data_IF_594484301584
#
_entry.id   IF_594484301584
#
_cell.length_a   1.000
_cell.length_b   1.000
_cell.length_c   1.000
_cell.angle_alpha   90.00
_cell.angle_beta   90.00
_cell.angle_gamma   90.00
#
_symmetry.space_group_name_H-M   'P 1'
#
loop_
_entity.id
_entity.type
_entity.pdbx_description
1 polymer ?
#
# COMPACT_ATOMS: atom_id res chain seq x y z
N UNK A 1 -7.93 9.70 -11.41
CA UNK A 1 -7.83 11.21 -10.95
C UNK A 1 -8.17 11.65 -9.70
N UNK A 2 -8.10 10.21 -8.62
CA UNK A 2 -8.39 10.29 -7.34
C UNK A 2 -9.52 11.24 -6.52
N UNK A 3 -10.78 11.43 -7.62
CA UNK A 3 -12.19 11.96 -7.15
C UNK A 3 -12.67 10.87 -6.23
N UNK A 4 -12.84 9.29 -6.72
CA UNK A 4 -13.03 8.29 -6.06
C UNK A 4 -11.98 7.27 -5.54
N UNK A 5 -12.11 6.84 -4.17
CA UNK A 5 -11.21 6.20 -3.81
C UNK A 5 -11.68 4.56 -3.31
N UNK A 6 -11.04 3.30 -2.70
CA UNK A 6 -11.42 2.73 -3.02
C UNK A 6 -12.01 2.41 -1.51
N UNK A 7 -11.65 3.10 -0.45
CA UNK A 7 -11.76 3.30 0.23
C UNK A 7 -11.56 4.78 1.21
N UNK A 8 -12.38 5.62 2.23
CA UNK A 8 -12.25 6.17 2.49
C UNK A 8 -13.00 6.52 3.85
N UNK A 9 -12.31 7.28 4.79
CA UNK A 9 -12.29 8.24 6.33
C UNK A 9 -13.92 8.69 6.40
N UNK A 10 -14.55 7.89 7.02
CA UNK A 10 -16.34 8.83 7.10
C UNK A 10 -16.71 8.85 8.57
N UNK A 11 -16.82 10.50 9.07
CA UNK A 11 -17.34 10.09 10.50
C UNK A 11 -16.03 9.22 10.96
N UNK A 12 -14.42 9.17 10.90
CA UNK A 12 -13.69 8.43 11.74
C UNK A 12 -13.24 6.74 11.59
N UNK A 13 -14.34 6.64 11.05
CA UNK A 13 -14.68 4.85 10.08
C UNK A 13 -14.51 4.84 8.42
N UNK A 14 -13.04 3.33 8.67
CA UNK A 14 -12.98 3.28 7.30
C UNK A 14 -14.12 2.59 6.29
N UNK A 15 -14.36 3.23 5.48
CA UNK A 15 -15.38 2.78 4.38
C UNK A 15 -15.09 2.02 3.33
N UNK A 16 -15.39 1.08 3.02
CA UNK A 16 -14.48 0.22 1.24
C UNK A 16 -15.83 0.76 0.57
N UNK A 17 -15.34 0.99 -0.66
CA UNK A 17 -16.11 1.24 -1.55
C UNK A 17 -16.15 -0.23 -2.63
N UNK A 18 -16.93 -1.28 -2.61
CA UNK A 18 -16.98 -2.44 -3.12
C UNK A 18 -16.90 -2.52 -4.41
N UNK A 19 -17.58 -1.87 -4.85
CA UNK A 19 -18.17 -1.59 -6.27
C UNK A 19 -16.85 -0.56 -7.22
N UNK A 20 -15.84 -0.18 -6.51
CA UNK A 20 -14.85 0.34 -7.47
C UNK A 20 -13.82 -0.81 -7.38
N UNK A 21 -13.55 -1.76 -6.69
CA UNK A 21 -13.11 -3.06 -6.97
C UNK A 21 -13.85 -3.64 -7.86
N UNK A 22 -14.83 -4.04 -7.97
CA UNK A 22 -15.89 -4.53 -9.51
C UNK A 22 -15.78 -4.01 -10.34
N UNK A 23 -15.49 -2.72 -10.46
CA UNK A 23 -15.01 -2.29 -11.84
C UNK A 23 -14.01 -1.87 -11.79
N UNK A 24 -12.58 -2.57 -11.38
CA UNK A 24 -11.45 -3.16 -11.58
C UNK A 24 -11.25 -4.27 -12.22
N UNK A 25 -12.21 -5.13 -11.82
CA UNK A 25 -12.34 -6.66 -12.11
C UNK A 25 -12.70 -6.74 -13.59
N UNK A 26 -14.04 -5.92 -13.15
CA UNK A 26 -14.69 -5.54 -15.10
C UNK A 26 -13.73 -5.01 -15.93
N UNK A 27 -12.68 -4.28 -15.39
CA UNK A 27 -11.72 -3.80 -16.73
C UNK A 27 -10.95 -5.13 -16.89
N UNK A 28 -10.30 -5.46 -16.33
CA UNK A 28 -9.72 -6.62 -16.77
C UNK A 28 -10.57 -7.49 -18.12
N UNK A 29 -11.88 -7.70 -17.91
CA UNK A 29 -12.84 -8.71 -18.73
C UNK A 29 -12.97 -7.92 -20.12
N UNK A 30 -12.83 -6.43 -19.69
CA UNK A 30 -13.13 -5.58 -21.36
C UNK A 30 -11.99 -5.03 -22.25
N UNK A 31 -10.75 -5.42 -21.38
CA UNK A 31 -9.38 -4.98 -22.05
C UNK A 31 -8.61 -6.27 -22.20
N UNK A 32 -8.21 -6.49 -23.59
CA UNK A 32 -7.63 -7.59 -23.80
C UNK A 32 -5.93 -7.30 -23.82
N UNK A 33 -4.98 -7.91 -23.37
CA UNK A 33 -3.76 -8.12 -23.44
C UNK A 33 -3.14 -7.32 -25.09
N UNK A 34 -2.25 -5.90 -24.42
CA UNK A 34 -1.55 -5.42 -26.07
C UNK A 34 0.02 -5.14 -25.51
N UNK A 35 0.53 -5.34 -27.01
CA UNK A 35 1.81 -5.44 -26.27
C UNK A 35 2.12 -3.35 -26.25
N UNK A 36 3.07 -3.46 -25.31
CA UNK A 36 3.09 -1.96 -24.93
C UNK A 36 4.69 -1.75 -24.59
N UNK A 37 5.20 -0.51 -25.36
CA UNK A 37 6.46 -0.30 -25.52
C UNK A 37 7.49 0.12 -24.36
N UNK A 38 8.41 -0.29 -23.60
CA UNK A 38 9.11 0.81 -22.60
C UNK A 38 10.83 1.10 -23.35
N UNK A 39 11.35 1.42 -22.14
CA UNK A 39 12.34 2.17 -22.52
C UNK A 39 13.55 0.79 -22.74
N UNK A 40 13.25 -0.25 -21.93
CA UNK A 40 14.39 -1.66 -22.61
C UNK A 40 13.79 -2.25 -22.73
N UNK A 41 12.43 -2.65 -22.54
CA UNK A 41 11.86 -3.61 -22.73
C UNK A 41 10.14 -3.49 -23.00
N UNK A 42 9.68 -4.88 -23.67
CA UNK A 42 8.13 -4.60 -23.98
C UNK A 42 7.61 -5.34 -23.12
N UNK A 43 6.56 -5.34 -22.51
CA UNK A 43 5.47 -5.80 -22.23
C UNK A 43 3.81 -6.13 -22.60
N UNK A 44 3.32 -6.91 -22.28
CA UNK A 44 2.27 -7.83 -23.08
C UNK A 44 1.33 -7.90 -21.76
N UNK A 45 0.55 -7.16 -21.76
CA UNK A 45 -0.58 -6.57 -20.26
C UNK A 45 -1.70 -6.09 -20.95
N UNK A 46 -3.13 -5.77 -20.37
CA UNK A 46 -4.35 -5.96 -20.26
C UNK A 46 -4.09 -4.00 -19.36
N UNK A 47 -3.67 -3.51 -18.74
CA UNK A 47 -3.32 -2.33 -18.25
C UNK A 47 -2.09 -1.57 -18.71
N UNK A 48 -2.44 -0.31 -19.08
CA UNK A 48 -1.39 0.11 -19.22
C UNK A 48 -0.53 1.04 -17.75
N UNK A 49 0.15 1.42 -18.55
CA UNK A 49 1.32 2.34 -17.53
C UNK A 49 0.42 3.54 -17.20
N UNK A 50 0.67 4.35 -15.75
CA UNK A 50 0.10 5.47 -15.40
C UNK A 50 0.69 6.62 -16.16
N UNK A 51 1.76 6.62 -16.50
CA UNK A 51 2.89 7.42 -17.23
C UNK A 51 3.29 7.65 -18.50
N UNK A 52 2.99 6.27 -19.29
CA UNK A 52 3.61 6.39 -20.65
C UNK A 52 3.09 7.65 -21.14
N UNK A 53 2.02 8.61 -20.95
CA UNK A 53 1.39 9.39 -21.68
C UNK A 53 1.68 11.04 -21.02
N UNK A 54 2.41 10.93 -20.27
CA UNK A 54 3.00 12.08 -19.56
C UNK A 54 4.12 13.02 -20.17
N UNK A 55 3.84 14.46 -20.58
CA UNK A 55 4.45 15.32 -21.14
C UNK A 55 5.44 15.88 -19.75
N UNK A 56 6.50 16.14 -19.97
CA UNK A 56 7.25 17.35 -19.39
C UNK A 56 6.37 18.15 -18.14
N UNK A 57 5.42 19.38 -18.62
CA UNK A 57 4.19 19.80 -18.10
C UNK A 57 3.63 18.97 -17.08
N UNK A 58 3.55 18.30 -17.78
CA UNK A 58 2.28 17.28 -16.69
C UNK A 58 3.00 16.65 -15.58
N UNK A 59 4.46 16.18 -15.95
CA UNK A 59 4.92 15.72 -14.76
C UNK A 59 5.29 17.05 -13.63
N UNK A 60 5.87 18.09 -14.02
CA UNK A 60 5.82 19.54 -13.40
C UNK A 60 4.71 19.63 -12.49
N UNK A 61 3.26 19.78 -13.63
CA UNK A 61 1.93 20.42 -12.87
C UNK A 61 1.65 19.27 -11.27
N UNK A 62 1.58 18.25 -11.53
CA UNK A 62 1.93 16.99 -10.70
C UNK A 62 2.34 16.60 -9.90
N UNK A 63 3.95 17.44 -10.02
CA UNK A 63 4.50 17.80 -9.00
C UNK A 63 5.43 16.25 -8.39
N UNK A 64 4.91 14.80 -8.98
CA UNK A 64 5.72 13.26 -8.81
C UNK A 64 6.85 13.25 -9.51
N UNK A 65 7.46 12.50 -8.68
CA UNK A 65 9.29 12.32 -9.35
C UNK A 65 9.07 10.74 -9.53
N UNK A 66 9.42 10.16 -10.57
CA UNK A 66 9.49 8.94 -11.16
C UNK A 66 10.34 8.49 -11.25
N UNK A 67 11.24 7.77 -10.25
CA UNK A 67 12.65 7.24 -11.33
C UNK A 67 12.40 5.42 -11.81
N UNK A 68 13.35 5.46 -12.95
CA UNK A 68 12.76 3.97 -13.57
C UNK A 68 13.92 3.13 -12.95
N UNK A 69 13.20 1.91 -12.71
CA UNK A 69 12.09 1.45 -13.93
C UNK A 69 10.76 1.08 -12.49
N UNK A 70 10.38 2.22 -12.11
CA UNK A 70 9.24 2.30 -11.38
C UNK A 70 8.20 1.85 -12.01
N UNK A 71 7.60 1.02 -11.96
CA UNK A 71 6.70 0.74 -12.72
C UNK A 71 4.91 0.91 -11.76
N UNK A 72 3.87 2.05 -12.46
CA UNK A 72 2.86 2.25 -11.98
C UNK A 72 1.71 1.74 -13.11
N UNK A 73 0.76 1.17 -12.69
CA UNK A 73 -0.35 0.54 -13.32
C UNK A 73 -1.39 1.90 -13.61
N UNK A 74 -1.74 2.19 -14.78
CA UNK A 74 -2.88 3.53 -14.88
C UNK A 74 -4.29 2.70 -13.77
N UNK A 75 -5.00 3.69 -13.18
CA UNK A 75 -6.05 3.37 -12.37
C UNK A 75 -5.30 3.22 -10.95
N UNK A 76 -4.04 3.96 -10.44
CA UNK A 76 -3.63 4.34 -9.21
C UNK A 76 -3.84 5.59 -9.24
N UNK A 77 -3.93 6.18 -8.34
CA UNK A 77 -3.61 7.54 -7.89
C UNK A 77 -2.27 7.59 -7.05
N UNK A 78 -1.93 8.81 -7.81
CA UNK A 78 -0.44 9.26 -7.05
C UNK A 78 -0.64 10.49 -7.09
N UNK A 79 -0.61 11.28 -5.79
CA UNK A 79 -0.73 12.48 -5.25
C UNK A 79 0.52 13.51 -5.80
N UNK A 80 0.69 14.99 -5.63
CA UNK A 80 1.27 15.70 -5.76
C UNK A 80 2.40 15.45 -4.36
N UNK A 81 4.00 15.89 -4.89
CA UNK A 81 4.99 15.60 -4.70
C UNK A 81 5.15 14.33 -3.63
N UNK A 82 4.93 13.43 -4.53
CA UNK A 82 5.27 11.68 -3.95
C UNK A 82 6.34 11.84 -5.11
N UNK A 83 7.16 10.87 -4.24
CA UNK A 83 8.33 10.23 -4.76
C UNK A 83 8.28 8.38 -5.02
N UNK A 84 8.51 8.09 -6.83
CA UNK A 84 8.35 6.45 -6.65
C UNK A 84 9.76 6.43 -6.91
N UNK A 85 10.94 5.55 -6.25
CA UNK A 85 11.94 5.22 -6.32
C UNK A 85 11.16 3.87 -7.08
N UNK A 86 12.51 3.36 -7.92
CA UNK A 86 11.94 1.75 -8.80
C UNK A 86 11.32 0.73 -7.61
N UNK A 87 10.38 0.77 -8.05
CA UNK A 87 9.00 0.14 -6.89
C UNK A 87 7.66 -0.41 -8.28
N UNK A 88 6.75 -0.62 -7.29
CA UNK A 88 5.54 -1.41 -7.71
C UNK A 88 4.01 -0.67 -7.52
N UNK A 89 3.13 -0.08 -7.80
CA UNK A 89 2.21 0.38 -7.60
C UNK A 89 0.79 -0.05 -8.47
N UNK A 90 0.07 -1.01 -7.88
CA UNK A 90 -0.60 -1.64 -8.69
C UNK A 90 -2.16 -0.52 -8.56
N UNK A 91 -3.09 -1.27 -9.64
CA UNK A 91 -4.69 -0.79 -10.25
C UNK A 91 -5.34 -0.47 -8.55
N UNK A 92 -5.74 0.62 -8.76
CA UNK A 92 -6.82 0.87 -7.88
C UNK A 92 -6.55 1.32 -6.11
N UNK A 93 -4.75 1.38 -6.24
CA UNK A 93 -4.07 1.55 -5.19
C UNK A 93 -4.25 3.44 -5.10
N UNK A 94 -4.28 3.92 -3.77
CA UNK A 94 -4.23 5.76 -3.79
C UNK A 94 -2.35 5.84 -2.96
N UNK A 95 -2.15 6.74 -3.41
CA UNK A 95 -1.05 7.40 -2.47
C UNK A 95 -0.99 8.61 -2.60
N UNK A 96 -1.11 9.02 -1.32
CA UNK A 96 -1.02 10.47 -0.42
C UNK A 96 0.16 11.41 -0.93
N UNK A 97 -0.25 12.71 -0.92
CA UNK A 97 0.68 13.51 -1.12
C UNK A 97 1.87 13.76 0.02
N UNK A 98 2.34 14.06 -0.86
CA UNK A 98 4.60 13.91 0.06
C UNK A 98 5.25 12.47 0.18
N UNK A 99 4.19 11.75 0.09
CA UNK A 99 4.98 10.14 0.65
C UNK A 99 6.25 9.61 -0.73
N UNK A 100 6.97 8.68 0.25
CA UNK A 100 7.61 7.98 -0.89
C UNK A 100 7.54 6.58 -0.79
N UNK A 101 7.38 6.29 -1.47
CA UNK A 101 7.65 4.33 -2.06
C UNK A 101 8.85 4.06 -2.59
N UNK A 102 9.99 3.60 -1.87
CA UNK A 102 11.32 3.54 -2.10
C UNK A 102 11.72 2.29 -2.89
N UNK A 103 12.47 2.21 -2.87
CA UNK A 103 13.30 1.07 -3.99
C UNK A 103 12.73 -0.48 -3.49
N UNK A 104 12.00 -1.07 -4.70
CA UNK A 104 11.58 -2.12 -4.68
C UNK A 104 10.24 -2.62 -3.63
N UNK A 105 10.17 -0.90 -2.74
CA UNK A 105 8.50 -1.71 -2.17
C UNK A 105 7.56 -1.68 -3.29
N UNK A 106 6.42 -2.50 -2.61
CA UNK A 106 5.49 -2.76 -3.22
C UNK A 106 4.17 -1.85 -2.97
N UNK A 107 3.15 -1.36 -3.43
CA UNK A 107 1.60 -0.99 -2.98
C UNK A 107 0.84 -1.79 -3.74
N UNK A 108 0.48 -2.54 -3.08
CA UNK A 108 -0.81 -3.80 -3.87
C UNK A 108 -1.89 -2.95 -4.55
N UNK A 109 -2.52 -4.11 -4.79
CA UNK A 109 -3.93 -3.57 -5.39
C UNK A 109 -5.19 -3.18 -4.40
N UNK A 110 -5.70 -1.90 -4.91
CA UNK A 110 -6.78 -0.88 -4.07
C UNK A 110 -5.89 -0.33 -2.33
N UNK A 111 -4.50 -0.67 -2.30
CA UNK A 111 -4.18 -0.34 -0.97
C UNK A 111 -4.19 1.36 -0.88
N UNK A 112 -4.56 1.93 0.25
CA UNK A 112 -4.69 3.02 0.51
C UNK A 112 -3.13 3.41 1.47
N UNK A 113 -2.42 4.57 0.64
CA UNK A 113 -1.92 5.22 1.43
C UNK A 113 -1.84 6.85 1.43
N UNK A 114 -1.66 6.99 3.06
CA UNK A 114 -2.19 8.26 3.39
C UNK A 114 -0.68 9.26 2.99
N UNK A 115 -1.12 10.41 3.47
CA UNK A 115 0.02 11.83 2.86
C UNK A 115 1.33 11.41 3.74
N UNK A 116 2.86 12.11 3.85
CA UNK A 116 3.58 12.05 4.23
C UNK A 116 4.29 10.83 4.60
N UNK A 117 3.80 9.16 4.10
CA UNK A 117 4.17 8.02 4.37
C UNK A 117 5.33 7.79 3.52
N UNK A 118 6.42 6.89 4.48
CA UNK A 118 7.49 6.51 3.80
C UNK A 118 7.58 4.98 3.87
N UNK A 119 7.41 4.61 3.17
CA UNK A 119 7.78 3.22 2.79
C UNK A 119 8.70 2.82 2.38
N UNK A 120 9.51 1.93 3.41
CA UNK A 120 11.08 2.15 3.44
C UNK A 120 11.26 0.66 2.24
N UNK A 121 12.52 0.53 1.42
CA UNK A 121 13.00 -0.08 0.76
C UNK A 121 12.74 -1.90 0.88
N UNK A 122 11.96 -2.16 -0.02
CA UNK A 122 11.66 -3.44 0.25
C UNK A 122 10.29 -3.98 0.73
N UNK A 123 9.74 -2.79 1.00
CA UNK A 123 8.29 -2.75 1.89
C UNK A 123 7.60 -3.59 1.13
N UNK A 124 6.51 -4.55 1.58
CA UNK A 124 5.11 -4.91 0.67
C UNK A 124 4.15 -4.64 1.01
N UNK A 125 3.05 -3.73 0.58
CA UNK A 125 1.95 -3.41 1.35
C UNK A 125 0.96 -4.65 0.15
N UNK A 126 0.11 -5.33 0.88
CA UNK A 126 -0.38 -6.57 0.62
C UNK A 126 -1.73 -5.64 -0.60
N UNK A 127 -1.94 -6.45 -1.76
CA UNK A 127 -3.13 -5.96 -2.34
C UNK A 127 -4.28 -6.94 -2.02
N UNK A 128 -5.56 -5.96 -1.77
CA UNK A 128 -6.70 -6.90 -1.66
C UNK A 128 -7.97 -6.77 -2.40
N UNK A 129 -7.58 -6.74 -3.79
CA UNK A 129 -8.63 -7.08 -5.00
C UNK A 129 -9.86 -7.95 -4.79
N UNK A 130 -9.08 -9.27 -4.57
CA UNK A 130 -10.05 -10.04 -3.99
C UNK A 130 -9.68 -10.96 -2.56
N UNK A 131 -10.89 -11.40 -2.39
CA UNK A 131 -12.30 -11.60 -2.41
C UNK A 131 -11.96 -9.68 -1.65
N UNK A 132 -14.04 -9.35 -2.71
CA UNK A 132 -14.55 -8.40 -3.49
C UNK A 132 -15.10 -7.71 -1.92
N UNK A 133 -15.52 -8.57 -1.04
CA UNK A 133 -15.77 -8.10 0.55
C UNK A 133 -14.62 -7.83 1.80
N UNK A 134 -13.46 -8.34 1.15
CA UNK A 134 -12.40 -8.26 1.89
C UNK A 134 -11.91 -6.54 2.04
N UNK A 135 -11.51 -5.83 3.05
CA UNK A 135 -10.81 -4.57 3.17
C UNK A 135 -9.68 -4.76 2.67
N UNK A 136 -9.29 -3.37 1.98
CA UNK A 136 -7.87 -2.66 1.80
C UNK A 136 -7.08 -2.84 2.82
N UNK A 137 -5.61 -3.22 2.77
CA UNK A 137 -4.60 -2.67 3.60
C UNK A 137 -4.59 -1.05 3.53
N UNK A 138 -4.17 -0.61 4.62
CA UNK A 138 -4.39 0.82 4.82
C UNK A 138 -3.15 1.53 5.45
N UNK A 139 -2.60 2.46 5.47
CA UNK A 139 -1.58 3.04 6.26
C UNK A 139 -2.13 4.43 5.73
N UNK A 140 -1.85 5.30 7.51
CA UNK A 140 -3.00 6.27 7.91
C UNK A 140 -1.85 7.14 7.34
N UNK A 141 -1.78 8.80 7.59
CA UNK A 141 -1.16 9.77 7.47
C UNK A 141 0.12 9.77 8.45
N UNK A 142 1.80 10.25 7.92
CA UNK A 142 2.38 10.38 8.39
C UNK A 142 3.51 9.19 9.36
N UNK A 143 2.84 7.68 8.55
CA UNK A 143 3.50 6.63 9.03
C UNK A 143 4.65 6.42 8.46
N UNK A 144 5.71 5.66 9.23
CA UNK A 144 6.81 5.13 8.41
C UNK A 144 7.20 3.71 9.05
N UNK A 145 7.37 3.25 7.67
CA UNK A 145 7.44 1.66 7.67
C UNK A 145 8.85 0.91 7.23
N UNK A 146 9.38 0.44 8.24
CA UNK A 146 10.36 0.31 8.09
C UNK A 146 10.86 -0.86 7.12
N UNK A 147 12.22 -0.98 6.80
CA UNK A 147 12.43 -2.01 5.49
C UNK A 147 12.25 -3.26 5.55
N UNK A 148 11.39 -4.29 4.47
CA UNK A 148 11.50 -5.76 4.36
C UNK A 148 10.78 -5.60 5.23
N UNK A 149 9.29 -4.65 5.66
CA UNK A 149 8.04 -5.28 6.74
C UNK A 149 7.22 -5.39 5.55
N UNK A 150 6.13 -6.22 5.90
CA UNK A 150 5.14 -6.38 4.93
C UNK A 150 3.89 -6.37 5.92
N UNK A 151 2.44 -5.62 4.90
CA UNK A 151 1.26 -5.05 5.89
C UNK A 151 0.49 -5.76 4.87
N UNK A 152 -0.53 -6.56 5.25
CA UNK A 152 -1.14 -7.56 4.46
C UNK A 152 -2.74 -7.44 5.04
N UNK A 153 -3.54 -7.98 3.98
CA UNK A 153 -5.09 -8.81 4.32
C UNK A 153 -5.91 -7.50 5.59
N UNK A 154 -5.33 -6.49 4.63
CA UNK A 154 -6.59 -5.14 5.08
C UNK A 154 -6.19 -4.91 6.59
N UNK A 155 -5.23 -4.99 6.83
CA UNK A 155 -4.28 -4.46 8.49
C UNK A 155 -4.54 -2.52 8.47
N UNK A 156 -5.06 -1.89 9.25
CA UNK A 156 -4.81 -0.81 9.34
C UNK A 156 -3.69 -0.31 10.16
N UNK A 157 -3.21 0.52 9.52
CA UNK A 157 -1.59 1.03 10.28
C UNK A 157 -2.02 2.46 10.76
N UNK A 158 -2.60 2.62 11.81
CA UNK A 158 -3.22 4.69 12.20
C UNK A 158 -1.86 5.70 12.11
N UNK A 159 -2.64 6.55 12.02
CA UNK A 159 -1.67 8.21 11.57
C UNK A 159 -0.12 7.92 12.95
N UNK A 160 1.07 8.29 12.19
CA UNK A 160 2.02 9.05 12.65
C UNK A 160 2.77 7.00 13.24
N UNK A 161 2.38 6.27 13.05
CA UNK A 161 2.84 4.93 13.54
C UNK A 161 3.62 4.82 13.22
N UNK A 162 5.05 4.03 13.51
CA UNK A 162 6.24 3.89 12.98
C UNK A 162 6.77 1.63 13.59
N UNK A 163 6.58 1.53 12.02
CA UNK A 163 6.92 -0.10 12.06
C UNK A 163 8.65 -0.44 11.59
N UNK A 164 9.17 -0.83 12.53
CA UNK A 164 10.74 -1.25 12.29
C UNK A 164 11.05 -2.04 11.41
N UNK A 165 12.12 -1.96 11.07
CA UNK A 165 12.24 -2.91 9.86
C UNK A 165 11.93 -4.71 10.16
N UNK A 166 11.69 -5.38 8.90
CA UNK A 166 11.44 -6.85 9.43
C UNK A 166 10.12 -7.04 9.88
N UNK A 167 9.17 -6.01 10.33
CA UNK A 167 7.32 -6.89 10.49
C UNK A 167 6.75 -7.32 10.00
N UNK A 168 6.08 -8.02 10.21
CA UNK A 168 4.89 -9.00 9.37
C UNK A 168 3.85 -8.92 9.98
N UNK A 169 2.62 -8.28 9.49
CA UNK A 169 1.31 -7.98 10.29
C UNK A 169 0.19 -8.38 9.33
N UNK A 170 -0.02 -9.36 9.48
CA UNK A 170 -1.29 -9.95 8.82
C UNK A 170 -2.71 -9.69 9.84
N UNK A 171 -3.83 -10.25 9.35
CA UNK A 171 -5.77 -10.29 10.40
C UNK A 171 -5.19 -10.93 11.62
N UNK A 172 -4.50 -12.03 11.05
CA UNK A 172 -4.29 -12.78 12.65
C UNK A 172 -2.55 -12.94 13.04
N UNK A 173 -1.63 -11.63 13.05
CA UNK A 173 -0.75 -11.40 13.73
C UNK A 173 -1.00 -10.49 14.88
N UNK A 174 -0.70 -11.34 16.18
CA UNK A 174 -0.53 -10.86 17.62
C UNK A 174 0.01 -9.16 17.60
N UNK A 175 -0.64 -8.31 18.49
CA UNK A 175 0.10 -7.13 18.28
C UNK A 175 0.31 -7.19 19.74
N UNK A 176 0.90 -7.34 20.24
CA UNK A 176 1.33 -7.27 21.96
C UNK A 176 1.61 -5.81 22.74
N UNK A 177 0.96 -4.63 23.36
CA UNK A 177 0.81 -3.83 24.19
C UNK A 177 2.00 -4.33 25.33
N UNK A 178 2.82 -3.85 25.25
CA UNK A 178 4.43 -4.23 26.12
C UNK A 178 3.56 -3.40 27.75
N UNK A 179 2.66 -2.04 27.43
CA UNK A 179 2.62 -1.72 29.22
C UNK A 179 1.36 -2.05 29.31
N UNK A 180 0.39 -2.45 28.81
CA UNK A 180 -0.87 -2.85 29.18
C UNK A 180 -0.95 -4.31 29.24
N UNK A 181 0.11 -5.25 28.63
CA UNK A 181 0.17 -6.67 28.34
C UNK A 181 -1.06 -7.19 27.19
N UNK A 182 -1.84 -6.26 26.52
CA UNK A 182 -3.01 -6.37 25.91
C UNK A 182 -2.31 -7.01 24.14
N UNK A 183 -3.16 -7.98 24.33
CA UNK A 183 -2.94 -8.85 22.35
C UNK A 183 -4.35 -8.18 21.87
N UNK A 184 -4.00 -7.49 20.19
CA UNK A 184 -4.91 -7.10 19.87
C UNK A 184 -4.51 -7.76 18.63
N UNK A 185 -5.11 -7.07 17.29
CA UNK A 185 -4.74 -7.74 15.62
C UNK A 185 -6.01 -6.82 14.49
N UNK A 186 -5.31 -7.16 13.35
CA UNK A 186 -5.40 -5.98 12.56
C UNK A 186 -5.30 -4.22 12.34
N UNK A 187 -4.93 -4.19 13.36
CA UNK A 187 -5.34 -2.90 13.46
C UNK A 187 -3.86 -2.25 14.48
N UNK A 188 -2.77 -1.21 13.85
CA UNK A 188 -1.79 -0.44 15.00
C UNK A 188 -2.13 0.64 15.01
N UNK A 189 -2.42 0.92 16.57
CA UNK A 189 -3.06 2.29 17.13
C UNK A 189 -1.73 3.32 16.50
N UNK A 190 -2.62 4.59 16.40
CA UNK A 190 -1.61 5.43 16.03
C UNK A 190 -0.87 5.99 17.07
N UNK A 191 0.27 6.72 16.24
CA UNK A 191 1.71 6.63 17.35
C UNK A 191 2.45 5.70 17.95
N UNK A 192 2.04 4.75 17.44
CA UNK A 192 2.96 3.17 18.49
C UNK A 192 3.70 2.95 17.47
N UNK A 193 4.83 2.20 18.10
CA UNK A 193 6.56 1.73 17.59
C UNK A 193 6.21 0.48 17.35
N UNK A 194 6.10 -0.39 16.36
CA UNK A 194 5.84 -2.14 16.66
C UNK A 194 7.70 -2.59 16.25
N UNK A 195 7.72 -3.02 17.12
CA UNK A 195 9.01 -4.17 16.62
C UNK A 195 8.76 -5.35 16.39
N UNK A 196 9.41 -6.40 15.76
CA UNK A 196 9.25 -8.10 15.57
C UNK A 196 9.75 -8.28 17.09
N UNK A 197 8.96 -9.71 17.31
CA UNK A 197 8.98 -10.12 18.52
C UNK A 197 8.71 -11.71 19.15
N UNK A 198 8.62 -11.98 19.75
CA UNK A 198 8.01 -13.55 20.47
C UNK A 198 7.14 -13.43 21.77
N UNK A 199 6.88 -14.10 21.93
CA UNK A 199 5.73 -14.20 23.08
C UNK A 199 6.58 -15.80 23.58
N UNK A 200 6.47 -16.14 24.80
CA UNK A 200 7.06 -17.55 24.99
C UNK A 200 5.38 -18.00 25.48
N UNK A 201 5.56 -19.58 24.88
CA UNK A 201 4.07 -20.32 25.13
C UNK A 201 3.75 -20.66 26.37
N UNK A 202 2.74 -20.81 26.56
CA UNK A 202 2.15 -21.15 28.24
C UNK A 202 3.00 -22.09 28.92
N UNK A 203 3.64 -22.81 28.26
CA UNK A 203 4.49 -23.71 28.91
C UNK A 203 5.94 -23.81 28.63
N UNK A 204 6.07 -22.25 28.26
CA UNK A 204 7.49 -22.35 28.04
C UNK A 204 8.41 -22.76 27.33
N UNK A 205 8.32 -23.71 26.87
CA UNK A 205 8.96 -24.96 26.05
C UNK A 205 9.30 -24.10 24.49
N UNK A 206 8.67 -23.04 24.35
CA UNK A 206 8.36 -22.55 22.81
C UNK A 206 8.15 -21.53 22.77
N UNK A 207 8.42 -20.77 21.30
CA UNK A 207 7.83 -18.91 21.79
C UNK A 207 7.34 -18.90 20.23
N UNK A 208 6.12 -17.99 20.79
CA UNK A 208 5.01 -17.56 19.24
C UNK A 208 5.56 -16.51 18.58
N UNK A 209 5.14 -16.65 17.48
CA UNK A 209 5.05 -15.37 16.72
C UNK A 209 4.30 -14.42 16.33
#
# INVERSE_FOLDING_TARGET
SGKARVAEKVAGEWVTHQWLKKAVLLSFRINDNQVMDGAENRFFDKVPMKFADYTHERFVAEGVRVVPPAAVRKGSFIDKNVVLMPSYVNIGAYVGEGTMVDTWATVGSCAQIGKNVHLSGGVGIGGVLEPLQANPTIIEDNCFIGARSEVVEGVIIEEGAVLSMGVYISQSTRIYDRETGEITYGRVPAGAVVVPGSIPSKDGTHSLY
#
